data_IF_273768119274
#
_entry.id   IF_273768119274
#
_cell.length_a   1.000
_cell.length_b   1.000
_cell.length_c   1.000
_cell.angle_alpha   90.00
_cell.angle_beta   90.00
_cell.angle_gamma   90.00
#
_symmetry.space_group_name_H-M   'P 1'
#
loop_
_entity.id
_entity.type
_entity.pdbx_description
1 polymer ?
#
# COMPACT_ATOMS: atom_id res chain seq x y z
N UNK A 1 33.43 -71.00 21.02
CA UNK A 1 33.94 -70.85 20.13
C UNK A 1 32.34 -69.87 18.89
N UNK A 2 31.34 -70.37 19.35
CA UNK A 2 30.26 -69.78 19.16
C UNK A 2 29.90 -68.08 19.54
N UNK A 3 30.63 -67.71 20.92
CA UNK A 3 30.20 -66.50 21.60
C UNK A 3 31.34 -65.79 21.61
N UNK A 4 32.08 -66.40 21.03
CA UNK A 4 33.47 -65.02 20.93
C UNK A 4 33.40 -64.56 19.71
N UNK A 5 32.59 -65.54 18.06
CA UNK A 5 32.56 -65.17 17.02
C UNK A 5 31.61 -63.76 17.22
N UNK A 6 30.26 -63.97 18.07
CA UNK A 6 29.31 -62.87 18.18
C UNK A 6 29.31 -62.17 19.11
N UNK A 7 30.92 -61.81 20.05
CA UNK A 7 31.56 -60.81 20.20
C UNK A 7 32.19 -60.02 19.28
N UNK A 8 32.73 -60.96 18.23
CA UNK A 8 33.73 -59.84 17.16
C UNK A 8 33.12 -59.27 16.49
N UNK A 9 31.48 -59.85 15.88
CA UNK A 9 30.94 -59.27 14.89
C UNK A 9 29.64 -58.54 15.97
N UNK A 10 29.66 -58.35 16.44
CA UNK A 10 28.92 -56.84 17.51
C UNK A 10 30.12 -56.20 17.10
N UNK A 11 31.33 -55.86 17.82
CA UNK A 11 32.81 -55.05 17.61
C UNK A 11 32.57 -54.18 16.28
N UNK A 12 32.38 -55.35 15.41
CA UNK A 12 32.66 -55.16 13.73
C UNK A 12 31.61 -54.16 13.34
N UNK A 13 30.54 -54.44 13.59
CA UNK A 13 29.39 -53.85 13.79
C UNK A 13 29.26 -52.08 13.98
N UNK A 14 29.45 -52.37 15.16
CA UNK A 14 29.76 -50.76 16.15
C UNK A 14 30.67 -50.21 15.58
N UNK A 15 32.08 -50.31 14.75
CA UNK A 15 33.39 -49.83 14.04
C UNK A 15 32.10 -49.14 13.09
N UNK A 16 31.90 -50.50 12.01
CA UNK A 16 30.96 -49.54 10.92
C UNK A 16 29.93 -48.49 10.87
N UNK A 17 29.22 -49.05 12.01
CA UNK A 17 28.40 -47.22 12.34
C UNK A 17 28.98 -46.58 12.49
N UNK A 18 30.05 -46.52 13.38
CA UNK A 18 31.18 -45.15 13.45
C UNK A 18 31.63 -44.40 12.69
N UNK A 19 31.89 -45.38 11.54
CA UNK A 19 32.40 -44.73 10.02
C UNK A 19 31.58 -44.36 9.22
N UNK A 20 29.84 -45.12 9.29
CA UNK A 20 28.93 -44.77 8.19
C UNK A 20 28.24 -43.25 8.80
N UNK A 21 28.26 -43.03 10.25
CA UNK A 21 28.31 -41.35 10.62
C UNK A 21 29.56 -40.60 9.54
N UNK A 22 29.47 -39.73 8.46
CA UNK A 22 29.58 -39.07 7.79
C UNK A 22 29.62 -37.80 9.02
N UNK A 23 30.94 -37.26 9.23
CA UNK A 23 30.63 -35.90 9.46
C UNK A 23 29.23 -35.27 8.96
N UNK A 24 28.43 -35.12 9.44
CA UNK A 24 27.66 -34.13 9.16
C UNK A 24 28.41 -32.56 9.72
N UNK A 25 29.55 -32.03 9.11
CA UNK A 25 29.46 -30.13 9.36
C UNK A 25 28.41 -30.13 10.45
N UNK A 26 28.38 -29.50 11.54
CA UNK A 26 27.04 -28.69 12.45
C UNK A 26 27.53 -27.88 11.57
N UNK A 27 26.57 -27.43 10.77
CA UNK A 27 26.34 -26.37 9.76
C UNK A 27 25.30 -25.72 10.96
N UNK A 28 25.92 -25.68 11.67
CA UNK A 28 25.33 -24.25 12.91
C UNK A 28 24.05 -23.82 11.94
N UNK A 29 22.68 -23.45 11.71
CA UNK A 29 21.76 -22.88 11.16
C UNK A 29 22.50 -21.77 11.51
N UNK A 30 23.04 -21.07 10.67
CA UNK A 30 23.48 -19.86 10.29
C UNK A 30 22.31 -19.25 10.77
N UNK A 31 22.01 -18.64 11.26
CA UNK A 31 21.05 -17.46 12.46
C UNK A 31 20.93 -16.80 10.97
N UNK A 32 19.55 -16.60 10.12
CA UNK A 32 19.82 -15.62 9.35
C UNK A 32 19.72 -14.35 9.90
N UNK A 33 20.56 -13.50 9.37
CA UNK A 33 21.24 -12.31 10.29
C UNK A 33 20.09 -11.17 10.56
N UNK A 34 19.65 -10.79 11.72
CA UNK A 34 18.28 -10.18 12.23
C UNK A 34 18.67 -8.41 11.24
N UNK A 35 17.68 -8.11 10.31
CA UNK A 35 17.27 -7.28 10.27
C UNK A 35 17.36 -5.86 11.42
N UNK A 36 18.44 -4.86 11.80
CA UNK A 36 19.36 -4.08 12.30
C UNK A 36 18.44 -2.61 11.33
N UNK A 37 18.38 -2.02 10.46
CA UNK A 37 18.12 -1.07 9.78
C UNK A 37 17.56 -0.97 8.59
N UNK A 38 16.39 -0.31 8.16
CA UNK A 38 15.81 -0.13 6.95
C UNK A 38 16.03 1.50 6.26
N UNK A 39 15.86 1.81 5.15
CA UNK A 39 16.32 2.85 4.54
C UNK A 39 15.90 2.73 3.00
N UNK A 40 14.81 4.10 2.99
CA UNK A 40 14.20 4.41 1.49
C UNK A 40 15.45 4.51 1.16
N UNK A 41 15.68 4.26 -0.40
CA UNK A 41 16.07 4.79 -1.47
C UNK A 41 14.75 5.65 -2.78
N UNK A 42 14.38 4.95 -2.85
CA UNK A 42 13.09 5.37 -3.66
C UNK A 42 11.85 5.09 -2.54
N UNK A 43 11.25 6.54 -3.27
CA UNK A 43 10.22 6.58 -2.91
C UNK A 43 8.57 5.69 -3.83
N UNK A 44 7.87 5.63 -3.48
CA UNK A 44 6.87 5.04 -4.08
C UNK A 44 5.93 5.75 -5.32
N UNK A 45 5.92 4.93 -6.74
CA UNK A 45 5.47 6.26 -7.68
C UNK A 45 3.89 6.26 -7.31
N UNK A 46 3.61 6.24 -6.76
CA UNK A 46 2.02 6.92 -6.00
C UNK A 46 2.36 7.16 -4.70
N UNK A 47 1.96 8.38 -4.29
CA UNK A 47 2.08 9.45 -2.92
C UNK A 47 0.65 10.37 -2.73
N UNK A 48 -0.11 10.64 -3.73
CA UNK A 48 -1.41 11.10 -3.38
C UNK A 48 -2.39 9.83 -3.94
N UNK A 49 -3.09 10.05 -3.19
CA UNK A 49 -4.72 9.33 -3.52
C UNK A 49 -5.74 9.50 -3.03
N UNK A 50 -6.93 9.89 -4.11
CA UNK A 50 -8.09 10.40 -4.48
C UNK A 50 -8.83 9.57 -3.97
N UNK A 51 -9.68 10.22 -2.97
CA UNK A 51 -11.25 9.52 -2.99
C UNK A 51 -12.46 9.01 -3.85
N UNK A 52 -13.30 7.68 -4.33
CA UNK A 52 -13.45 7.25 -4.95
C UNK A 52 -12.69 6.24 -5.81
N UNK A 53 -11.64 6.65 -6.12
CA UNK A 53 -10.46 5.98 -7.23
C UNK A 53 -9.67 5.34 -6.62
N UNK A 54 -9.11 5.97 -5.22
CA UNK A 54 -7.66 5.47 -4.94
C UNK A 54 -8.24 4.35 -3.35
N UNK A 55 -9.59 5.33 -2.83
CA UNK A 55 -9.86 4.51 -1.31
C UNK A 55 -11.50 5.30 -1.38
N UNK A 56 -12.01 4.87 -0.23
CA UNK A 56 -13.74 4.86 -0.56
C UNK A 56 -13.96 5.32 1.30
N UNK A 57 -14.87 5.69 2.03
CA UNK A 57 -15.15 5.63 3.60
C UNK A 57 -16.28 4.22 3.60
N UNK A 58 -15.26 2.71 4.18
CA UNK A 58 -16.22 2.24 4.41
C UNK A 58 -15.41 0.51 5.19
N UNK A 59 -15.83 -0.55 4.69
CA UNK A 59 -14.68 -1.65 5.14
C UNK A 59 -15.07 -2.83 4.30
N UNK A 60 -14.22 -3.74 4.09
CA UNK A 60 -15.34 -4.85 3.31
C UNK A 60 -15.60 -5.91 4.45
N UNK A 61 -16.29 -6.39 3.94
CA UNK A 61 -17.28 -7.48 4.96
C UNK A 61 -17.26 -8.61 4.68
N UNK A 62 -17.03 -9.55 4.91
CA UNK A 62 -16.35 -11.20 4.68
C UNK A 62 -17.39 -11.84 5.16
N UNK A 63 -17.96 -12.69 4.37
CA UNK A 63 -18.98 -13.73 4.59
C UNK A 63 -18.56 -14.86 5.28
N UNK A 64 -19.50 -15.32 6.38
CA UNK A 64 -19.18 -16.40 7.25
C UNK A 64 -19.02 -18.02 6.17
N UNK A 65 -17.97 -18.41 6.50
CA UNK A 65 -17.29 -19.42 5.76
C UNK A 65 -16.15 -19.06 4.32
N UNK A 66 -15.59 -17.68 4.58
CA UNK A 66 -14.92 -17.69 3.67
C UNK A 66 -15.82 -17.25 2.00
N UNK A 67 -14.89 -15.88 0.87
CA UNK A 67 -15.44 -15.14 0.10
C UNK A 67 -14.97 -13.92 -0.69
N UNK A 68 -15.16 -14.11 -1.27
CA UNK A 68 -15.34 -12.26 -2.13
C UNK A 68 -16.13 -11.30 -1.08
N UNK A 69 -15.44 -10.41 -0.28
CA UNK A 69 -15.87 -9.73 1.09
C UNK A 69 -16.80 -8.64 0.02
N UNK A 70 -17.65 -7.71 0.54
CA UNK A 70 -18.57 -7.27 0.02
C UNK A 70 -17.89 -5.70 0.62
N UNK A 71 -17.79 -4.55 0.16
CA UNK A 71 -17.72 -2.97 0.56
C UNK A 71 -18.73 -2.47 1.22
N UNK A 72 -18.64 -2.28 2.19
CA UNK A 72 -19.91 -1.69 3.30
C UNK A 72 -19.45 -0.14 3.68
N UNK A 73 -20.02 0.52 2.80
CA UNK A 73 -19.88 2.27 3.22
C UNK A 73 -20.19 2.57 4.42
N UNK A 74 -18.90 3.17 5.02
CA UNK A 74 -19.19 3.80 6.54
C UNK A 74 -18.03 5.04 6.60
N UNK A 75 -18.97 6.05 7.17
CA UNK A 75 -18.57 7.17 7.61
C UNK A 75 -17.76 7.32 8.39
N UNK A 76 -16.25 8.00 8.13
CA UNK A 76 -15.15 8.15 9.16
C UNK A 76 -14.16 6.85 8.59
N UNK A 77 -14.55 5.72 8.11
CA UNK A 77 -13.81 4.62 7.80
C UNK A 77 -13.10 4.69 6.64
N UNK A 78 -11.70 4.51 6.20
CA UNK A 78 -10.93 5.48 5.24
C UNK A 78 -10.34 3.38 4.63
N UNK A 79 -10.65 2.88 3.54
CA UNK A 79 -10.51 1.83 3.11
C UNK A 79 -9.75 1.98 1.40
N UNK A 80 -8.68 2.07 1.76
CA UNK A 80 -8.13 1.87 -0.18
C UNK A 80 -8.15 0.53 -0.95
N UNK A 81 -8.43 0.51 -2.54
CA UNK A 81 -9.20 0.19 -3.26
C UNK A 81 -8.19 -1.11 -3.91
N UNK A 82 -6.99 -0.81 -3.14
CA UNK A 82 -5.78 -1.66 -3.91
C UNK A 82 -5.87 -3.22 -3.28
N UNK A 83 -5.21 -4.05 -3.78
CA UNK A 83 -5.64 -5.65 -3.45
C UNK A 83 -5.49 -5.41 -1.85
N UNK A 84 -6.61 -6.18 -1.47
CA UNK A 84 -7.07 -6.02 -0.28
C UNK A 84 -6.94 -7.74 -0.35
N UNK A 85 -5.40 -8.48 0.80
CA UNK A 85 -5.53 -9.75 0.66
C UNK A 85 -6.42 -10.56 1.98
N UNK A 86 -6.77 -11.71 1.94
CA UNK A 86 -7.32 -12.01 2.70
C UNK A 86 -7.52 -12.43 4.44
N UNK A 87 -6.32 -12.70 4.90
CA UNK A 87 -5.78 -12.97 6.04
C UNK A 87 -4.66 -11.94 6.79
N UNK A 88 -4.44 -11.02 6.46
CA UNK A 88 -3.24 -9.74 7.47
C UNK A 88 -3.84 -9.54 7.83
N UNK A 89 -3.44 -9.22 9.21
CA UNK A 89 -4.40 -8.94 10.09
C UNK A 89 -3.98 -7.63 10.47
N UNK A 90 -4.58 -6.30 10.27
CA UNK A 90 -4.74 -5.06 10.55
C UNK A 90 -6.09 -4.37 10.35
N UNK A 91 -7.06 -5.36 10.20
CA UNK A 91 -8.46 -4.82 10.28
C UNK A 91 -8.87 -3.08 10.23
N UNK A 92 -8.89 -2.85 9.10
CA UNK A 92 -10.03 -3.00 8.01
C UNK A 92 -9.89 -1.85 6.92
N UNK A 93 -8.57 -1.51 6.87
CA UNK A 93 -7.99 -0.38 5.81
C UNK A 93 -6.92 -1.02 4.60
N UNK A 94 -7.67 -0.74 3.42
CA UNK A 94 -7.03 -1.75 2.20
C UNK A 94 -5.34 -1.69 1.88
N UNK A 95 -5.14 -2.41 1.11
CA UNK A 95 -3.44 -2.33 1.25
C UNK A 95 -3.29 -0.91 0.41
N UNK A 96 -2.36 -0.51 0.57
CA UNK A 96 -1.41 1.12 -0.14
C UNK A 96 -0.66 0.22 -1.72
N UNK A 97 -1.02 1.01 -2.31
CA UNK A 97 -0.52 0.85 -3.49
C UNK A 97 1.26 1.41 -3.08
N UNK A 98 2.66 0.39 -3.48
CA UNK A 98 3.77 0.90 -2.99
C UNK A 98 4.52 0.28 -4.04
N UNK A 99 4.15 0.42 -5.38
CA UNK A 99 5.11 0.01 -6.87
C UNK A 99 5.90 1.06 -6.66
N UNK A 100 7.03 0.94 -6.90
CA UNK A 100 8.57 1.95 -7.30
C UNK A 100 9.25 2.05 -5.63
N UNK A 101 8.85 1.31 -4.43
CA UNK A 101 9.40 1.28 -3.23
C UNK A 101 10.54 0.91 -3.18
N UNK A 102 11.99 1.18 -3.58
CA UNK A 102 12.64 0.53 -2.95
C UNK A 102 13.61 0.76 -1.83
N UNK A 103 14.00 0.23 -0.93
CA UNK A 103 14.56 0.12 0.29
C UNK A 103 15.87 -0.88 0.65
N UNK A 104 17.14 -0.05 1.04
CA UNK A 104 18.21 -0.53 1.59
C UNK A 104 17.78 -1.00 3.24
N UNK A 105 18.23 -2.41 3.09
CA UNK A 105 18.03 -2.97 4.47
C UNK A 105 19.76 -3.58 5.01
N UNK A 106 19.88 -3.22 6.65
CA UNK A 106 21.07 -3.18 6.85
C UNK A 106 20.85 -4.33 8.25
N UNK A 107 21.58 -5.33 7.86
CA UNK A 107 21.36 -6.59 8.59
C UNK A 107 22.37 -6.71 10.02
N UNK A 108 22.21 -7.21 10.97
CA UNK A 108 23.18 -7.43 12.31
C UNK A 108 24.50 -7.97 11.88
N UNK A 109 25.14 -8.47 10.90
CA UNK A 109 26.43 -8.90 10.01
C UNK A 109 27.04 -7.65 9.95
N UNK A 110 26.38 -6.39 9.91
CA UNK A 110 26.87 -5.49 8.95
C UNK A 110 26.41 -5.32 7.47
N UNK A 111 25.99 -6.08 6.77
CA UNK A 111 25.65 -6.44 5.67
C UNK A 111 24.45 -5.70 5.05
N UNK A 112 24.67 -4.99 4.06
CA UNK A 112 23.38 -4.39 3.47
C UNK A 112 23.07 -5.13 1.91
N UNK A 113 21.55 -5.27 1.92
CA UNK A 113 20.97 -5.58 0.85
C UNK A 113 20.09 -4.87 0.22
N UNK A 114 19.65 -4.64 -0.75
CA UNK A 114 19.06 -3.35 -2.11
C UNK A 114 17.57 -4.32 -2.21
N UNK A 115 16.46 -4.07 -1.23
CA UNK A 115 15.06 -5.05 -1.74
C UNK A 115 13.85 -4.14 -2.44
N UNK A 116 13.17 -4.24 -3.77
CA UNK A 116 12.46 -3.52 -4.31
C UNK A 116 11.08 -4.58 -3.21
N UNK A 117 10.26 -3.35 -3.49
CA UNK A 117 8.32 -4.01 -2.79
C UNK A 117 8.19 -4.63 -4.12
N UNK A 118 7.96 -5.86 -3.88
CA UNK A 118 6.85 -6.96 -4.62
C UNK A 118 6.02 -7.71 -3.69
N UNK A 119 4.87 -7.62 -4.57
CA UNK A 119 3.67 -8.60 -4.58
C UNK A 119 3.73 -9.39 -5.22
N UNK A 120 3.31 -10.63 -4.31
CA UNK A 120 2.72 -12.07 -4.94
C UNK A 120 1.11 -12.20 -4.66
N UNK A 121 0.67 -12.76 -5.78
CA UNK A 121 -0.77 -12.86 -5.76
C UNK A 121 -0.86 -14.18 -5.94
N UNK A 122 -1.26 -15.29 -5.23
CA UNK A 122 -1.97 -16.66 -4.99
C UNK A 122 -2.83 -17.32 -4.66
N UNK A 123 -4.32 -17.03 -5.96
CA UNK A 123 -5.42 -17.67 -6.08
C UNK A 123 -6.13 -16.26 -4.84
N UNK A 124 -6.03 -16.36 -3.67
CA UNK A 124 -7.13 -15.74 -3.02
C UNK A 124 -6.22 -14.66 -2.03
N UNK A 125 -5.22 -14.98 -1.67
CA UNK A 125 -4.20 -14.83 -0.56
C UNK A 125 -3.22 -13.96 -1.53
N UNK A 126 -3.21 -12.09 -0.83
CA UNK A 126 -1.68 -11.45 -1.12
C UNK A 126 -0.70 -11.22 -0.29
N UNK A 127 0.29 -11.77 -0.92
CA UNK A 127 1.63 -11.85 0.28
C UNK A 127 2.66 -10.89 0.01
N UNK A 128 2.82 -9.69 0.53
CA UNK A 128 4.33 -8.53 0.33
C UNK A 128 5.40 -9.12 0.78
N UNK A 129 7.10 -8.31 0.49
CA UNK A 129 7.88 -8.90 1.03
C UNK A 129 8.34 -7.42 2.06
N UNK A 130 7.53 -5.92 1.95
CA UNK A 130 7.77 -5.16 2.60
C UNK A 130 6.26 -4.86 2.82
N UNK A 131 6.16 -4.20 4.16
CA UNK A 131 4.93 -3.45 4.69
C UNK A 131 5.04 -2.36 4.77
N UNK A 132 3.97 -1.79 4.69
CA UNK A 132 3.85 -0.15 4.88
C UNK A 132 2.67 0.06 5.62
N UNK A 133 2.34 0.67 6.95
CA UNK A 133 1.11 1.13 7.53
C UNK A 133 1.29 2.28 8.15
N UNK A 134 0.24 3.25 8.39
CA UNK A 134 0.11 4.55 8.72
C UNK A 134 0.84 4.75 10.24
N UNK A 135 1.47 5.41 10.65
CA UNK A 135 1.58 5.64 12.56
C UNK A 135 0.26 5.97 13.03
N UNK A 136 -0.35 6.43 12.50
CA UNK A 136 -2.36 6.78 12.82
C UNK A 136 -3.32 5.93 12.15
N UNK A 137 -4.53 6.18 12.58
CA UNK A 137 -5.40 5.80 11.75
C UNK A 137 -5.12 7.16 10.18
N UNK A 138 -5.74 6.82 9.04
CA UNK A 138 -5.71 7.35 7.96
C UNK A 138 -6.55 9.01 8.09
N UNK A 139 -6.11 10.20 7.57
CA UNK A 139 -7.07 11.50 7.53
C UNK A 139 -6.59 12.12 6.55
N UNK A 140 -7.88 12.37 5.80
CA UNK A 140 -7.72 14.01 4.73
C UNK A 140 -6.37 14.57 5.16
N UNK A 141 -5.53 14.91 3.77
CA UNK A 141 -3.84 15.33 3.72
C UNK A 141 -3.18 14.70 3.98
N UNK A 142 -1.97 15.26 4.68
CA UNK A 142 -0.95 14.68 5.01
C UNK A 142 -0.92 13.10 6.26
N UNK A 143 -0.51 12.06 5.57
CA UNK A 143 -0.20 11.11 6.29
C UNK A 143 1.13 10.36 6.68
N UNK A 144 2.01 10.09 7.61
CA UNK A 144 2.77 9.25 7.86
C UNK A 144 2.93 8.14 7.76
N UNK A 145 3.94 7.41 6.82
CA UNK A 145 3.30 5.92 6.47
C UNK A 145 5.16 5.68 6.79
N UNK A 146 4.80 4.34 7.76
CA UNK A 146 6.41 3.71 8.68
C UNK A 146 6.08 2.20 7.11
N UNK A 147 7.60 1.96 6.70
CA UNK A 147 8.00 0.74 5.81
C UNK A 147 8.31 0.07 6.88
N UNK A 148 8.06 -1.16 7.09
CA UNK A 148 8.75 -2.14 7.24
C UNK A 148 8.93 -3.53 7.28
N UNK A 149 9.73 -4.69 7.95
CA UNK A 149 9.21 -5.99 7.33
C UNK A 149 8.79 -7.08 8.68
N UNK A 150 8.19 -7.61 8.00
CA UNK A 150 7.26 -8.67 8.97
C UNK A 150 8.26 -9.57 10.40
N UNK A 151 9.38 -9.61 9.84
CA UNK A 151 10.49 -10.21 10.96
C UNK A 151 10.95 -9.31 11.31
N UNK A 152 11.20 -7.65 11.45
CA UNK A 152 11.20 -6.93 12.10
C UNK A 152 10.64 -5.61 12.28
N UNK A 153 9.73 -5.49 13.08
CA UNK A 153 8.53 -4.23 13.18
C UNK A 153 9.67 -3.17 13.62
N UNK A 154 10.70 -3.63 14.67
CA UNK A 154 11.33 -2.09 14.96
C UNK A 154 12.53 -1.40 13.85
N UNK A 155 12.45 -2.03 12.58
CA UNK A 155 13.47 -1.38 12.18
C UNK A 155 12.53 -0.94 11.34
N UNK A 156 12.59 0.68 10.88
CA UNK A 156 11.35 1.43 10.08
C UNK A 156 11.84 2.63 9.77
N UNK A 157 11.44 3.03 8.45
CA UNK A 157 11.85 4.47 8.18
C UNK A 157 10.28 5.13 7.71
N UNK A 158 10.29 6.10 7.28
CA UNK A 158 8.93 6.73 6.83
C UNK A 158 8.77 7.70 5.65
N UNK A 159 7.87 7.52 5.32
CA UNK A 159 7.65 8.60 4.43
C UNK A 159 6.03 9.50 4.22
N UNK A 160 5.78 10.32 3.70
CA UNK A 160 4.73 11.16 3.72
C UNK A 160 3.61 10.32 2.37
N UNK A 161 2.37 10.59 2.20
CA UNK A 161 1.44 10.31 1.46
C UNK A 161 0.53 11.60 1.67
N UNK A 162 -0.63 11.66 0.61
CA UNK A 162 -1.65 12.80 0.49
C UNK A 162 -2.74 11.94 0.24
N UNK A 163 -3.64 11.99 1.13
CA UNK A 163 -5.20 11.45 0.74
C UNK A 163 -5.87 12.29 0.72
N UNK A 164 -6.37 12.94 -0.61
CA UNK A 164 -7.34 13.75 -0.75
C UNK A 164 -8.61 14.05 -1.18
N UNK A 165 -9.68 14.26 -1.44
CA UNK A 165 -10.87 14.40 -1.44
C UNK A 165 -11.08 14.41 -3.23
N UNK A 166 -12.01 13.37 -4.19
CA UNK A 166 -11.85 13.63 -5.41
C UNK A 166 -12.40 15.10 -5.56
N UNK A 167 -12.03 15.68 -6.76
CA UNK A 167 -12.43 17.31 -6.75
C UNK A 167 -13.84 17.18 -7.24
N UNK A 168 -14.32 17.69 -6.94
CA UNK A 168 -15.74 17.82 -7.07
C UNK A 168 -15.66 19.07 -8.74
N UNK A 169 -16.21 18.22 -10.04
CA UNK A 169 -16.35 18.86 -11.28
C UNK A 169 -16.98 20.00 -11.17
N UNK A 170 -17.30 21.42 -11.63
CA UNK A 170 -18.19 22.41 -11.14
C UNK A 170 -17.69 23.06 -10.01
N UNK A 171 -16.85 22.90 -8.99
CA UNK A 171 -16.87 23.58 -7.74
C UNK A 171 -15.29 24.19 -8.31
N UNK A 172 -15.59 25.37 -8.38
CA UNK A 172 -14.16 26.05 -9.09
C UNK A 172 -13.92 26.84 -7.70
N UNK A 173 -14.74 27.14 -6.56
CA UNK A 173 -14.19 28.08 -5.77
C UNK A 173 -14.29 26.91 -4.48
N UNK A 174 -13.93 25.87 -4.83
CA UNK A 174 -13.46 24.90 -3.66
C UNK A 174 -14.35 25.10 -2.03
N UNK A 175 -15.99 25.62 -2.41
CA UNK A 175 -16.78 25.46 -1.50
C UNK A 175 -17.27 24.55 -1.36
N UNK A 176 -17.50 23.70 -1.94
CA UNK A 176 -18.09 21.71 -1.98
C UNK A 176 -19.47 22.19 -2.19
N UNK A 177 -19.42 23.00 -2.90
CA UNK A 177 -20.76 23.63 -3.95
C UNK A 177 -20.78 23.40 -4.96
N UNK A 178 -21.62 23.59 -5.80
CA UNK A 178 -21.78 24.03 -7.34
C UNK A 178 -22.88 24.71 -7.92
N UNK A 179 -22.74 26.16 -7.98
CA UNK A 179 -23.60 27.14 -7.78
C UNK A 179 -23.04 28.00 -9.15
N UNK A 180 -24.30 28.99 -8.67
CA UNK A 180 -23.80 29.93 -9.67
C UNK A 180 -22.33 31.22 -9.77
N UNK A 181 -21.97 31.27 -8.31
CA UNK A 181 -21.00 31.72 -7.97
C UNK A 181 -19.58 30.77 -8.35
N UNK A 182 -19.63 29.51 -8.67
CA UNK A 182 -18.38 28.84 -10.04
C UNK A 182 -18.11 29.18 -10.98
N UNK A 183 -19.97 29.32 -11.83
CA UNK A 183 -19.86 29.69 -13.01
C UNK A 183 -19.59 30.96 -13.48
N UNK A 184 -19.74 31.86 -12.00
CA UNK A 184 -19.19 33.67 -12.80
C UNK A 184 -17.77 33.41 -12.51
N UNK A 185 -17.22 32.69 -12.07
CA UNK A 185 -15.99 32.18 -12.01
C UNK A 185 -15.13 31.88 -12.88
N UNK A 186 -15.81 30.82 -13.81
CA UNK A 186 -15.15 30.11 -15.16
C UNK A 186 -15.75 31.48 -16.14
N UNK A 187 -16.90 32.15 -16.48
CA UNK A 187 -17.27 33.60 -16.94
C UNK A 187 -16.38 34.70 -16.67
N UNK A 188 -16.04 34.86 -15.69
CA UNK A 188 -14.65 36.17 -15.52
C UNK A 188 -13.25 35.62 -16.11
N UNK A 189 -13.11 34.29 -15.85
CA UNK A 189 -11.98 33.58 -16.61
C UNK A 189 -11.75 34.11 -17.99
N UNK A 190 -12.62 33.48 -18.64
CA UNK A 190 -12.87 33.73 -20.38
C UNK A 190 -12.90 35.24 -20.33
N UNK A 191 -13.56 35.95 -19.94
CA UNK A 191 -13.04 37.32 -20.40
C UNK A 191 -11.74 37.99 -19.83
N UNK A 192 -11.32 36.98 -19.17
CA UNK A 192 -9.64 37.65 -18.27
C UNK A 192 -9.48 38.46 -17.55
N UNK A 193 -10.96 38.72 -17.10
CA UNK A 193 -10.87 39.64 -15.27
C UNK A 193 -10.05 38.45 -14.30
N UNK A 194 -10.47 37.73 -14.40
CA UNK A 194 -9.90 36.26 -13.47
C UNK A 194 -8.58 35.27 -14.05
N UNK A 195 -7.98 34.88 -13.57
CA UNK A 195 -6.94 33.73 -13.32
C UNK A 195 -7.19 32.83 -12.51
N UNK A 196 -7.77 31.45 -13.38
CA UNK A 196 -8.08 30.40 -12.42
C UNK A 196 -6.58 29.64 -11.78
N UNK A 197 -6.60 28.94 -11.03
CA UNK A 197 -5.32 28.00 -10.63
C UNK A 197 -5.40 26.82 -11.30
N UNK A 198 -4.57 26.18 -11.80
CA UNK A 198 -4.31 24.93 -12.44
C UNK A 198 -5.74 24.06 -11.62
N UNK A 199 -5.75 23.77 -10.68
CA UNK A 199 -6.79 22.61 -10.57
C UNK A 199 -8.56 23.48 -10.49
N UNK A 200 -8.90 24.83 -10.09
CA UNK A 200 -9.64 25.42 -10.25
C UNK A 200 -10.10 25.37 -12.12
N UNK A 201 -9.45 25.49 -13.24
CA UNK A 201 -9.45 25.53 -14.42
C UNK A 201 -9.61 23.70 -14.72
N UNK A 202 -8.98 23.07 -13.88
CA UNK A 202 -9.33 21.63 -13.92
C UNK A 202 -10.95 20.86 -13.80
N UNK A 203 -11.39 21.79 -12.47
CA UNK A 203 -12.78 21.84 -11.98
C UNK A 203 -13.29 22.53 -12.76
N UNK A 204 -13.44 23.62 -13.39
CA UNK A 204 -13.89 24.48 -14.67
C UNK A 204 -14.18 23.80 -16.08
N UNK A 205 -13.39 23.28 -16.69
CA UNK A 205 -13.37 22.23 -17.75
C UNK A 205 -14.34 21.25 -17.75
N UNK A 206 -15.59 21.22 -17.67
CA UNK A 206 -16.43 20.82 -17.17
C UNK A 206 -17.19 19.34 -18.43
N UNK A 207 -16.52 19.84 -19.40
CA UNK A 207 -16.28 18.53 -20.33
C UNK A 207 -15.42 17.87 -20.95
N UNK A 208 -14.09 18.12 -20.02
CA UNK A 208 -12.75 17.78 -20.37
C UNK A 208 -12.33 17.66 -21.49
N UNK A 209 -12.24 18.76 -22.30
CA UNK A 209 -11.83 19.07 -23.50
C UNK A 209 -10.55 19.72 -23.61
N UNK A 210 -10.22 20.20 -22.62
CA UNK A 210 -9.07 20.89 -22.29
C UNK A 210 -9.02 22.38 -22.24
N UNK A 211 -10.09 23.23 -22.14
CA UNK A 211 -10.45 24.51 -22.27
C UNK A 211 -11.23 25.07 -21.69
N UNK A 212 -11.24 26.24 -20.42
CA UNK A 212 -12.30 26.53 -19.66
C UNK A 212 -13.02 27.66 -20.75
N UNK A 213 -14.63 27.54 -20.94
CA UNK A 213 -15.15 28.22 -21.88
C UNK A 213 -16.72 28.34 -21.21
N UNK A 214 -17.55 30.11 -22.27
CA UNK A 214 -18.86 29.64 -21.65
C UNK A 214 -19.61 28.78 -21.44
N UNK A 215 -19.48 27.39 -22.39
CA UNK A 215 -20.49 26.29 -22.34
C UNK A 215 -20.22 25.49 -20.71
N UNK A 216 -18.53 25.49 -20.43
CA UNK A 216 -18.56 24.94 -18.91
C UNK A 216 -19.33 25.57 -18.17
N UNK A 217 -19.72 27.31 -17.79
CA UNK A 217 -20.31 27.75 -17.05
C UNK A 217 -21.68 27.58 -17.28
N UNK A 218 -22.37 27.39 -18.45
CA UNK A 218 -23.86 26.70 -18.39
C UNK A 218 -23.67 25.04 -18.07
N UNK A 219 -22.62 24.53 -18.35
CA UNK A 219 -22.94 23.22 -17.30
C UNK A 219 -23.14 23.10 -16.12
N UNK A 220 -21.78 24.10 -15.24
CA UNK A 220 -22.06 24.29 -13.73
C UNK A 220 -23.65 24.64 -13.63
N UNK A 221 -23.87 25.74 -14.05
CA UNK A 221 -25.55 26.19 -14.09
C UNK A 221 -26.79 25.22 -14.09
N UNK A 222 -26.41 24.33 -15.25
CA UNK A 222 -27.68 23.10 -15.57
C UNK A 222 -27.68 22.20 -14.21
N UNK A 223 -26.52 21.74 -13.89
CA UNK A 223 -25.62 21.14 -12.38
C UNK A 223 -26.29 21.60 -10.73
N UNK A 224 -26.59 22.75 -11.28
CA UNK A 224 -26.79 23.92 -9.80
C UNK A 224 -28.06 23.74 -9.39
N UNK A 225 -28.94 23.57 -10.78
CA UNK A 225 -30.00 23.24 -10.54
C UNK A 225 -30.92 21.91 -10.51
N UNK A 226 -30.11 21.17 -10.25
CA UNK A 226 -30.63 19.85 -10.59
C UNK A 226 -30.76 19.19 -11.57
N UNK A 227 -30.88 19.64 -12.94
CA UNK A 227 -31.01 19.11 -14.34
C UNK A 227 -29.62 18.58 -14.98
#
# INVERSE_FOLDING_TARGET
MKKLYRLFACIMAIIVALTCTGLIPIVSAATSPKITAVKILTYPNKTEFVQGTDWDYGYYDMPEGGGLGTFVPLEGLITFKYHGGYYTRYADRGMIDMRGLVVKVTYSDGSTRTEAFKETVSGVQVTQNIYASPKKEYALGSNVIEVYFKSNMKARDTYTINIVTKPIKGDVNYDEKINSADALLVLQHVVGITTLSKDAFNRGDMDSNGKVNSYDALQILYKAVGA
#
